data_IF_672341047571
#
_entry.id   IF_672341047571
#
_cell.length_a   1.000
_cell.length_b   1.000
_cell.length_c   1.000
_cell.angle_alpha   90.00
_cell.angle_beta   90.00
_cell.angle_gamma   90.00
#
_symmetry.space_group_name_H-M   'P 1'
#
loop_
_entity.id
_entity.type
_entity.pdbx_description
1 polymer ?
#
# COMPACT_ATOMS: atom_id res chain seq x y z
N UNK A 1 16.58 -11.56 -1.47
CA UNK A 1 15.15 -11.05 -2.39
C UNK A 1 14.93 -9.93 -1.71
N UNK A 2 14.01 -9.57 -3.44
CA UNK A 2 14.00 -7.82 -3.57
C UNK A 2 12.46 -7.53 -2.58
N UNK A 3 12.30 -6.37 -1.87
CA UNK A 3 11.27 -6.39 -1.13
C UNK A 3 9.97 -6.29 -1.57
N UNK A 4 9.88 -6.05 -3.13
CA UNK A 4 8.58 -6.70 -3.94
C UNK A 4 8.41 -8.46 -3.68
N UNK A 5 9.05 -8.70 -3.90
CA UNK A 5 9.18 -10.17 -3.60
C UNK A 5 8.72 -10.79 -2.27
N UNK A 6 9.47 -9.74 -1.59
CA UNK A 6 8.57 -10.16 0.22
C UNK A 6 7.29 -9.92 0.59
N UNK A 7 6.74 -8.77 -0.11
CA UNK A 7 5.37 -8.47 -0.05
C UNK A 7 4.84 -9.19 -0.42
N UNK A 8 4.82 -10.27 -1.85
CA UNK A 8 4.12 -10.85 -2.26
C UNK A 8 3.81 -12.17 -1.80
N UNK A 9 4.83 -12.81 -0.69
CA UNK A 9 4.72 -13.66 0.21
C UNK A 9 4.26 -13.06 1.29
N UNK A 10 3.86 -12.18 2.03
CA UNK A 10 3.14 -11.48 2.92
C UNK A 10 1.64 -12.20 2.14
N UNK A 11 1.66 -11.49 0.66
CA UNK A 11 0.01 -11.58 0.56
C UNK A 11 -0.33 -13.31 -0.28
N UNK A 12 0.65 -13.70 -0.47
CA UNK A 12 0.51 -15.27 -0.64
C UNK A 12 0.12 -16.13 0.90
N UNK A 13 0.62 -15.83 1.83
CA UNK A 13 0.37 -16.03 3.06
C UNK A 13 -0.78 -15.90 3.50
N UNK A 14 -0.93 -14.79 3.97
CA UNK A 14 -2.33 -14.31 3.86
C UNK A 14 -3.90 -14.94 3.62
N UNK A 15 -3.73 -15.10 2.00
CA UNK A 15 -4.53 -16.02 1.35
C UNK A 15 -4.47 -17.35 1.39
N UNK A 16 -3.49 -17.96 2.11
CA UNK A 16 -3.71 -19.11 2.77
C UNK A 16 -4.27 -19.52 3.81
N UNK A 17 -4.51 -18.09 4.55
CA UNK A 17 -5.02 -18.23 5.39
C UNK A 17 -4.22 -18.08 6.85
N UNK A 18 -2.54 -17.85 6.58
CA UNK A 18 -2.13 -18.03 7.84
C UNK A 18 -2.09 -16.85 8.85
N UNK A 19 -1.99 -17.02 9.81
CA UNK A 19 -1.68 -16.08 10.61
C UNK A 19 -0.58 -15.16 10.58
N UNK A 20 -0.91 -14.02 11.27
CA UNK A 20 0.67 -13.22 10.93
C UNK A 20 1.58 -13.36 11.39
N UNK A 21 1.83 -14.17 12.84
CA UNK A 21 2.86 -15.01 14.10
C UNK A 21 3.67 -15.71 12.61
N UNK A 22 2.54 -16.64 12.48
CA UNK A 22 3.43 -17.98 10.82
C UNK A 22 3.63 -17.23 10.27
N UNK A 23 3.44 -15.77 9.75
CA UNK A 23 3.85 -15.34 8.48
C UNK A 23 5.04 -14.80 9.11
N UNK A 24 5.03 -13.77 10.17
CA UNK A 24 6.35 -13.11 10.28
C UNK A 24 8.00 -14.47 10.53
N UNK A 25 7.18 -15.42 10.96
CA UNK A 25 8.17 -16.71 11.26
C UNK A 25 9.19 -16.87 10.09
N UNK A 26 7.64 -17.18 8.86
CA UNK A 26 8.32 -17.68 7.57
C UNK A 26 8.76 -16.55 6.86
N UNK A 27 8.64 -15.25 6.77
CA UNK A 27 9.54 -13.89 6.14
C UNK A 27 10.80 -13.95 6.70
N UNK A 28 11.04 -14.23 8.11
CA UNK A 28 12.44 -14.20 8.76
C UNK A 28 13.01 -15.65 8.18
N UNK A 29 12.64 -16.31 7.98
CA UNK A 29 13.32 -17.92 7.60
C UNK A 29 13.41 -18.14 6.41
N UNK A 30 12.81 -17.38 5.46
CA UNK A 30 13.56 -17.41 4.03
C UNK A 30 14.47 -16.14 4.23
N UNK A 31 14.07 -15.16 4.60
CA UNK A 31 14.81 -13.83 4.01
C UNK A 31 15.88 -13.55 4.78
N UNK A 32 16.29 -14.31 6.18
CA UNK A 32 17.29 -14.21 6.91
C UNK A 32 17.25 -12.47 7.12
N UNK A 33 18.58 -12.12 7.51
CA UNK A 33 18.92 -10.62 7.61
C UNK A 33 18.73 -9.61 6.88
N UNK A 34 17.97 -9.74 5.27
CA UNK A 34 17.79 -9.05 4.29
C UNK A 34 15.87 -9.06 4.64
N UNK A 35 14.96 -9.41 5.78
CA UNK A 35 13.79 -9.33 5.90
C UNK A 35 13.92 -8.11 6.62
N UNK A 36 12.23 -8.25 6.03
CA UNK A 36 11.81 -6.73 5.94
C UNK A 36 11.25 -6.69 7.73
N UNK A 37 11.11 -6.12 8.27
CA UNK A 37 11.13 -5.36 9.63
C UNK A 37 9.59 -5.77 10.11
N UNK A 38 9.44 -6.49 11.33
CA UNK A 38 8.74 -6.93 11.89
C UNK A 38 7.26 -5.62 11.67
N UNK A 39 7.34 -4.55 11.80
CA UNK A 39 6.43 -3.34 11.54
C UNK A 39 5.72 -3.22 10.31
N UNK A 40 6.51 -3.24 9.57
CA UNK A 40 6.27 -3.66 7.80
C UNK A 40 5.66 -4.93 7.48
N UNK A 41 6.04 -6.33 8.20
CA UNK A 41 5.59 -7.29 7.63
C UNK A 41 3.65 -7.12 8.34
N UNK A 42 4.00 -6.27 9.40
CA UNK A 42 2.35 -6.33 10.13
C UNK A 42 1.39 -5.68 9.63
N UNK A 43 1.88 -3.98 8.65
CA UNK A 43 1.28 -3.42 8.28
C UNK A 43 0.58 -3.76 6.90
N UNK A 44 1.42 -4.72 6.10
CA UNK A 44 1.23 -4.80 5.24
C UNK A 44 0.42 -6.62 5.03
N UNK A 45 0.70 -7.69 6.15
CA UNK A 45 -0.18 -8.21 6.43
C UNK A 45 -1.30 -7.95 6.70
N UNK A 46 -1.44 -6.57 7.42
CA UNK A 46 -3.18 -6.15 7.51
C UNK A 46 -3.90 -5.66 6.32
N UNK A 47 -3.19 -4.72 5.58
CA UNK A 47 -3.39 -4.10 4.23
C UNK A 47 -4.18 -5.44 3.78
N UNK A 48 -3.68 -6.72 3.30
CA UNK A 48 -3.84 -7.39 2.17
C UNK A 48 -5.26 -7.98 3.17
N UNK A 49 -5.20 -8.41 4.40
CA UNK A 49 -6.55 -8.76 5.06
C UNK A 49 -7.65 -7.98 4.72
N UNK A 50 -7.21 -6.69 5.02
CA UNK A 50 -8.50 -5.65 5.02
C UNK A 50 -8.78 -5.53 3.16
N UNK A 51 -8.08 -6.79 2.25
CA UNK A 51 -8.67 -6.38 0.62
C UNK A 51 -7.49 -5.81 -0.08
N UNK A 52 -6.72 -4.57 0.41
CA UNK A 52 -5.94 -4.03 -0.42
C UNK A 52 -4.66 -4.60 -0.80
N UNK A 53 -4.74 -5.19 -2.24
CA UNK A 53 -4.21 -5.75 -3.16
C UNK A 53 -2.91 -5.57 -3.42
N UNK A 54 -2.64 -4.30 -3.94
CA UNK A 54 -1.77 -3.25 -4.05
C UNK A 54 -0.22 -3.54 -3.22
N UNK A 55 0.76 -3.63 -4.09
CA UNK A 55 2.14 -4.18 -3.52
C UNK A 55 2.81 -2.73 -3.41
N UNK A 56 2.57 -1.63 -4.51
CA UNK A 56 2.95 -0.86 -4.09
C UNK A 56 2.82 0.09 -2.59
N UNK A 57 3.54 1.51 -2.04
CA UNK A 57 3.60 2.34 -1.38
C UNK A 57 2.51 3.06 -1.66
N UNK A 58 1.05 3.27 -1.11
CA UNK A 58 0.16 4.34 -2.04
C UNK A 58 0.82 5.77 -1.23
N UNK A 59 0.97 6.34 -2.38
CA UNK A 59 1.32 8.05 -2.62
C UNK A 59 0.78 8.39 -1.32
N UNK A 60 1.30 9.00 -0.41
CA UNK A 60 1.29 9.60 0.59
C UNK A 60 0.85 10.78 -0.07
N UNK A 61 -0.65 11.03 0.46
CA UNK A 61 -1.13 12.56 -0.46
C UNK A 61 -0.28 13.66 0.64
N UNK A 62 0.82 13.68 0.52
CA UNK A 62 1.53 14.94 0.77
C UNK A 62 0.54 16.44 1.29
N UNK A 63 0.84 17.07 2.06
CA UNK A 63 0.02 18.36 1.98
C UNK A 63 0.18 19.00 1.16
N UNK A 64 -1.22 19.50 -0.27
CA UNK A 64 -1.08 20.17 -1.04
C UNK A 64 -0.47 21.28 -1.23
N UNK A 65 1.25 21.51 -1.82
CA UNK A 65 1.66 22.58 -1.87
C UNK A 65 0.60 23.74 -2.17
N UNK A 66 0.06 24.99 -1.20
CA UNK A 66 -0.97 25.92 -1.88
C UNK A 66 0.20 26.60 -2.44
N UNK A 67 0.06 26.48 -4.07
CA UNK A 67 0.91 27.48 -4.58
C UNK A 67 -0.22 29.08 -4.62
N UNK A 68 0.62 29.81 -3.50
CA UNK A 68 0.33 31.37 -3.56
C UNK A 68 0.11 32.15 -5.27
N UNK A 69 -1.10 32.12 -5.99
CA UNK A 69 -1.05 32.69 -7.16
C UNK A 69 -0.62 34.45 -7.46
N UNK A 70 0.17 34.76 -6.77
CA UNK A 70 0.54 35.89 -7.41
C UNK A 70 0.00 36.26 -9.01
N UNK A 71 -1.25 36.56 -9.04
CA UNK A 71 -1.61 37.02 -10.62
C UNK A 71 -1.46 36.59 -11.82
N UNK A 72 -2.87 35.90 -11.96
CA UNK A 72 -3.41 36.24 -13.67
C UNK A 72 -2.67 34.77 -14.58
N UNK A 73 -3.41 33.80 -14.30
CA UNK A 73 -3.48 32.76 -15.92
C UNK A 73 -3.93 31.61 -15.16
N UNK A 74 -5.39 31.21 -15.82
CA UNK A 74 -5.85 30.33 -15.13
C UNK A 74 -5.52 28.88 -15.77
N UNK A 75 -5.07 28.28 -15.52
CA UNK A 75 -4.62 26.79 -15.61
C UNK A 75 -5.88 25.66 -15.21
N UNK A 76 -6.75 25.64 -16.04
CA UNK A 76 -7.35 24.68 -15.70
C UNK A 76 -6.93 23.07 -15.66
N UNK A 77 -7.25 22.61 -14.16
CA UNK A 77 -6.99 21.46 -14.12
C UNK A 77 -8.36 20.18 -14.36
N UNK A 78 -8.44 19.92 -15.11
CA UNK A 78 -9.24 18.65 -15.77
C UNK A 78 -9.07 17.49 -14.37
N UNK A 79 -10.01 17.40 -13.28
CA UNK A 79 -10.04 16.40 -13.07
C UNK A 79 -11.14 15.67 -12.98
N UNK A 80 -10.72 14.36 -13.66
CA UNK A 80 -12.21 13.56 -14.11
C UNK A 80 -12.43 13.14 -12.54
N UNK A 81 -13.57 13.56 -12.77
CA UNK A 81 -15.11 12.83 -11.50
C UNK A 81 -15.23 11.75 -12.15
N UNK A 82 -14.85 10.90 -11.27
CA UNK A 82 -15.33 9.16 -11.61
C UNK A 82 -16.78 9.35 -10.97
N UNK A 83 -18.03 8.61 -11.90
CA UNK A 83 -19.23 8.89 -11.75
C UNK A 83 -19.66 7.94 -10.45
N UNK A 84 -20.00 8.43 -9.65
CA UNK A 84 -20.37 8.01 -8.37
C UNK A 84 -22.19 7.49 -9.06
N UNK A 85 -22.63 6.34 -9.18
CA UNK A 85 -23.77 6.02 -9.26
C UNK A 85 -24.46 6.09 -8.45
N UNK A 86 -25.25 6.11 -7.92
CA UNK A 86 -26.64 6.41 -7.32
C UNK A 86 -28.06 6.17 -8.14
N UNK A 87 -28.81 4.82 -7.82
CA UNK A 87 -29.55 4.51 -8.34
C UNK A 87 -30.88 5.12 -7.37
N UNK A 88 -31.95 5.41 -7.62
CA UNK A 88 -33.32 5.61 -7.55
C UNK A 88 -33.81 6.42 -7.88
#
# INVERSE_FOLDING_TARGET
>A
MLKFEQKTNIKFMCRLGKSISETLIASQTVNGVDSLKKTAIYEWFSRFRGGHESLEDESRSGRQATETRKNGLASETVNQIRPKNDHR
#
